data_IF_512873110483
#
_entry.id   IF_512873110483
#
_cell.length_a   1.000
_cell.length_b   1.000
_cell.length_c   1.000
_cell.angle_alpha   90.00
_cell.angle_beta   90.00
_cell.angle_gamma   90.00
#
_symmetry.space_group_name_H-M   'P 1'
#
loop_
_entity.id
_entity.type
_entity.pdbx_description
1 polymer ?
#
# COMPACT_ATOMS: atom_id res chain seq x y z
N UNK A 1 24.91 0.55 25.78
CA UNK A 1 25.58 0.60 24.69
C UNK A 1 27.23 0.01 24.90
N UNK A 2 27.32 0.09 26.47
CA UNK A 2 28.89 -0.53 26.52
C UNK A 2 29.15 -1.72 26.57
N UNK A 3 27.66 -2.67 26.86
CA UNK A 3 27.01 -3.76 26.93
C UNK A 3 27.56 -4.59 25.64
N UNK A 4 27.08 -3.63 24.61
CA UNK A 4 26.93 -4.36 23.35
C UNK A 4 28.37 -3.99 22.37
N UNK A 5 29.48 -2.96 22.85
CA UNK A 5 30.24 -3.06 22.38
C UNK A 5 31.46 -4.71 23.08
N UNK A 6 31.28 -4.78 24.24
CA UNK A 6 31.66 -6.02 24.87
C UNK A 6 31.05 -7.59 24.04
N UNK A 7 29.96 -7.37 23.41
CA UNK A 7 29.23 -8.42 22.80
C UNK A 7 30.35 -8.57 21.78
N UNK A 8 30.52 -7.83 21.00
CA UNK A 8 30.69 -7.26 19.74
C UNK A 8 32.66 -7.68 19.87
N UNK A 9 33.19 -7.57 20.88
CA UNK A 9 34.48 -7.80 20.95
C UNK A 9 34.98 -9.49 21.24
N UNK A 10 33.58 -9.69 22.33
CA UNK A 10 33.74 -11.45 21.94
C UNK A 10 33.77 -11.73 21.14
N UNK A 11 32.28 -11.62 20.51
CA UNK A 11 32.50 -12.25 19.42
C UNK A 11 33.81 -12.53 17.73
N UNK A 12 34.28 -11.29 18.17
CA UNK A 12 35.47 -11.25 17.08
C UNK A 12 36.62 -12.36 17.69
N UNK A 13 36.70 -11.99 18.99
CA UNK A 13 37.73 -13.38 19.60
C UNK A 13 37.62 -14.50 19.41
N UNK A 14 36.38 -15.11 19.24
CA UNK A 14 35.92 -16.30 19.24
C UNK A 14 35.96 -16.81 17.10
N UNK A 15 35.79 -15.48 15.98
CA UNK A 15 36.04 -15.96 15.05
C UNK A 15 37.47 -16.29 14.98
N UNK A 16 37.98 -15.23 15.50
CA UNK A 16 39.13 -15.23 15.31
C UNK A 16 40.09 -16.87 16.15
N UNK A 17 39.40 -17.14 17.11
CA UNK A 17 39.91 -18.71 17.65
C UNK A 17 39.20 -19.72 16.88
N UNK A 18 38.29 -19.24 16.28
CA UNK A 18 37.74 -20.75 15.47
C UNK A 18 38.40 -20.67 14.48
N UNK A 19 38.99 -19.69 13.61
CA UNK A 19 39.80 -19.49 12.09
C UNK A 19 41.08 -20.50 12.30
N UNK A 20 41.80 -19.86 13.61
CA UNK A 20 42.93 -20.08 14.26
C UNK A 20 43.09 -22.20 14.59
N UNK A 21 41.82 -22.51 14.89
CA UNK A 21 41.80 -23.71 14.95
C UNK A 21 41.72 -24.49 13.65
N UNK A 22 40.60 -23.91 12.50
CA UNK A 22 40.29 -24.17 11.49
C UNK A 22 41.88 -24.82 10.66
N UNK A 23 43.01 -23.70 10.76
CA UNK A 23 44.43 -23.51 10.19
C UNK A 23 44.98 -24.71 10.80
N UNK A 24 44.96 -24.84 12.12
CA UNK A 24 45.84 -25.75 13.27
C UNK A 24 45.39 -27.08 12.29
N UNK A 25 44.11 -27.43 12.35
CA UNK A 25 43.78 -28.68 11.88
C UNK A 25 43.24 -28.92 10.58
N UNK A 26 44.12 -27.74 9.47
CA UNK A 26 44.66 -27.83 8.07
C UNK A 26 46.07 -28.77 7.31
N UNK A 27 46.57 -28.09 8.58
CA UNK A 27 48.61 -28.27 8.87
C UNK A 27 49.10 -29.25 9.85
N UNK A 28 48.32 -30.32 9.71
CA UNK A 28 49.28 -31.33 9.98
C UNK A 28 48.62 -32.97 10.12
N UNK A 29 48.94 -33.10 8.86
CA UNK A 29 49.01 -35.12 8.54
C UNK A 29 50.75 -34.93 7.99
N UNK A 30 50.81 -36.29 8.99
CA UNK A 30 52.40 -36.71 8.89
C UNK A 30 53.23 -36.31 9.98
N UNK A 31 53.95 -37.14 10.65
CA UNK A 31 55.03 -37.31 11.11
C UNK A 31 54.96 -37.29 13.29
N UNK A 32 55.06 -38.37 13.83
CA UNK A 32 55.32 -38.87 14.87
C UNK A 32 56.38 -37.75 15.51
N UNK A 33 56.37 -37.49 16.73
CA UNK A 33 57.25 -37.85 17.77
C UNK A 33 58.06 -36.42 18.98
N UNK A 34 58.18 -36.92 19.96
CA UNK A 34 58.50 -36.44 21.07
C UNK A 34 59.07 -34.89 21.42
N UNK A 35 57.37 -34.62 21.91
CA UNK A 35 57.51 -33.23 22.77
C UNK A 35 55.63 -32.97 23.34
N UNK A 36 55.11 -34.11 23.78
CA UNK A 36 53.89 -33.61 24.44
C UNK A 36 53.92 -34.07 25.64
N UNK A 37 54.25 -33.18 26.34
CA UNK A 37 53.72 -33.37 28.03
C UNK A 37 53.63 -31.81 28.65
N UNK A 38 54.27 -30.18 27.86
CA UNK A 38 53.83 -29.34 28.48
C UNK A 38 52.44 -28.72 27.76
N UNK A 39 52.50 -29.04 26.51
CA UNK A 39 50.94 -28.29 25.79
C UNK A 39 49.99 -28.88 26.20
N UNK A 40 49.47 -30.27 26.45
CA UNK A 40 48.84 -31.07 27.16
C UNK A 40 48.30 -30.21 28.15
N UNK A 41 48.81 -30.36 29.08
CA UNK A 41 48.87 -29.56 30.65
C UNK A 41 48.56 -28.57 30.37
N UNK A 42 48.90 -27.53 29.83
CA UNK A 42 48.02 -26.20 29.11
C UNK A 42 46.60 -25.76 29.03
N UNK A 43 46.52 -26.82 27.80
CA UNK A 43 45.15 -26.80 27.48
C UNK A 43 44.01 -27.89 28.32
N UNK A 44 44.50 -28.36 29.45
CA UNK A 44 43.34 -29.49 30.47
C UNK A 44 43.43 -28.16 31.62
N UNK A 45 44.42 -27.22 31.24
CA UNK A 45 44.26 -26.36 32.64
C UNK A 45 43.04 -24.85 32.43
N UNK A 46 43.57 -25.00 30.59
CA UNK A 46 42.67 -23.57 30.21
C UNK A 46 41.22 -24.10 30.10
N UNK A 47 41.07 -25.67 29.64
CA UNK A 47 39.19 -26.16 29.59
C UNK A 47 38.89 -26.25 31.06
N UNK A 48 39.82 -26.57 32.07
CA UNK A 48 39.36 -26.84 33.49
C UNK A 48 38.78 -25.04 33.76
N UNK A 49 39.72 -24.32 33.47
CA UNK A 49 39.04 -22.55 33.84
C UNK A 49 38.04 -22.51 33.31
N UNK A 50 37.96 -22.64 32.12
CA UNK A 50 36.52 -22.58 31.22
C UNK A 50 35.34 -23.32 31.26
N UNK A 51 35.39 -24.46 32.22
CA UNK A 51 34.49 -25.78 33.00
C UNK A 51 34.26 -24.96 33.95
N UNK A 52 35.11 -24.59 34.90
CA UNK A 52 34.76 -23.46 36.44
C UNK A 52 33.68 -21.96 35.66
N UNK A 53 34.30 -21.67 34.74
CA UNK A 53 33.54 -20.21 34.41
C UNK A 53 31.97 -20.83 34.14
N UNK A 54 31.34 -21.65 33.59
CA UNK A 54 30.14 -22.02 32.79
C UNK A 54 29.43 -22.67 34.31
N UNK A 55 30.06 -23.13 35.51
CA UNK A 55 29.38 -23.24 36.79
C UNK A 55 28.80 -21.98 37.34
N UNK A 56 29.95 -21.04 37.72
CA UNK A 56 29.25 -19.92 37.53
C UNK A 56 28.25 -19.24 37.00
N UNK A 57 28.20 -19.32 35.70
CA UNK A 57 27.44 -19.02 34.72
C UNK A 57 26.52 -19.91 34.87
N UNK A 58 25.82 -20.61 34.99
CA UNK A 58 24.94 -21.95 35.68
C UNK A 58 24.57 -21.20 36.92
N UNK A 59 25.22 -21.34 37.78
CA UNK A 59 24.53 -20.49 39.44
C UNK A 59 23.74 -18.91 39.14
N UNK A 60 24.67 -18.42 38.52
CA UNK A 60 23.96 -17.03 37.86
C UNK A 60 22.45 -17.17 37.07
N UNK A 61 22.07 -18.32 35.87
CA UNK A 61 21.16 -18.75 35.40
C UNK A 61 20.16 -18.90 36.51
N UNK A 62 20.45 -20.36 37.36
CA UNK A 62 19.58 -20.40 38.74
C UNK A 62 19.11 -19.44 39.08
N UNK A 63 20.03 -19.12 39.74
CA UNK A 63 19.18 -17.32 40.66
C UNK A 63 18.53 -16.41 39.95
N UNK A 64 18.21 -16.45 38.76
CA UNK A 64 17.89 -15.70 37.65
C UNK A 64 15.96 -16.44 37.12
N UNK A 65 16.51 -17.62 37.63
CA UNK A 65 15.39 -18.44 37.36
C UNK A 65 14.73 -18.54 38.71
N UNK A 66 15.37 -18.75 39.93
CA UNK A 66 14.34 -18.94 40.76
C UNK A 66 14.21 -17.68 41.64
N UNK A 67 14.07 -16.43 40.82
CA UNK A 67 13.76 -15.28 40.87
C UNK A 67 12.47 -15.00 40.68
N UNK A 68 12.34 -15.93 39.52
CA UNK A 68 11.00 -15.52 38.82
C UNK A 68 9.63 -16.41 39.08
N UNK A 69 10.58 -17.66 40.34
CA UNK A 69 9.69 -18.73 40.91
C UNK A 69 8.79 -17.76 42.48
N UNK A 70 8.60 -17.26 42.47
CA UNK A 70 7.74 -16.57 43.66
C UNK A 70 6.99 -15.46 43.24
N UNK A 71 6.04 -15.32 42.19
CA UNK A 71 4.91 -14.63 41.88
C UNK A 71 4.00 -15.21 41.46
N UNK A 72 2.94 -15.33 43.26
CA UNK A 72 1.70 -15.27 42.89
C UNK A 72 0.96 -16.05 41.56
N UNK A 73 0.21 -17.04 41.29
CA UNK A 73 -0.59 -17.60 40.43
C UNK A 73 -1.63 -16.55 39.98
N UNK A 74 -1.19 -15.92 38.19
CA UNK A 74 -2.21 -15.63 37.47
C UNK A 74 -2.90 -17.08 36.92
N UNK A 75 -4.02 -16.35 36.67
CA UNK A 75 -4.68 -18.13 36.40
C UNK A 75 -4.31 -18.15 34.75
N UNK A 76 -4.25 -19.70 34.48
CA UNK A 76 -3.66 -19.92 33.44
C UNK A 76 -4.38 -19.56 31.86
N UNK A 77 -3.85 -18.65 31.38
CA UNK A 77 -4.18 -18.55 29.78
C UNK A 77 -4.93 -19.66 29.38
N UNK A 78 -6.54 -20.04 29.49
CA UNK A 78 -7.12 -20.94 28.59
C UNK A 78 -6.65 -21.25 27.52
N UNK A 79 -6.28 -22.49 27.36
CA UNK A 79 -6.20 -22.90 25.98
C UNK A 79 -7.04 -22.28 24.88
N UNK A 80 -7.45 -21.31 24.20
CA UNK A 80 -8.23 -21.43 22.94
C UNK A 80 -7.90 -22.40 23.00
N UNK A 81 -8.91 -23.51 22.29
CA UNK A 81 -9.06 -24.91 21.63
C UNK A 81 -9.65 -24.15 20.38
N UNK A 82 -8.29 -23.66 19.34
CA UNK A 82 -8.76 -23.19 17.90
C UNK A 82 -8.54 -24.65 17.47
N UNK A 83 -8.89 -24.88 16.07
CA UNK A 83 -8.41 -26.14 15.23
C UNK A 83 -7.86 -25.56 13.43
N UNK A 84 -6.69 -25.59 14.06
CA UNK A 84 -5.79 -25.05 12.70
C UNK A 84 -6.25 -25.94 11.36
N UNK A 85 -6.56 -25.11 10.53
CA UNK A 85 -7.43 -25.62 8.86
C UNK A 85 -6.67 -24.39 8.27
N UNK A 86 -6.40 -25.02 7.06
CA UNK A 86 -6.17 -23.72 5.74
C UNK A 86 -7.16 -23.00 6.02
N UNK A 87 -7.24 -22.07 5.39
CA UNK A 87 -7.67 -21.01 5.59
C UNK A 87 -9.27 -20.58 4.78
N UNK A 88 -9.37 -21.25 3.74
CA UNK A 88 -10.50 -21.68 2.87
C UNK A 88 -11.41 -22.58 3.43
N UNK A 89 -10.69 -23.71 4.79
CA UNK A 89 -11.87 -24.31 5.06
C UNK A 89 -12.36 -23.92 6.31
N UNK A 90 -12.23 -22.64 6.77
CA UNK A 90 -12.50 -22.30 7.83
C UNK A 90 -13.79 -21.12 7.51
N UNK A 91 -14.92 -21.96 8.06
CA UNK A 91 -16.34 -20.89 7.75
C UNK A 91 -16.52 -20.31 9.47
N UNK A 92 -16.55 -19.38 9.28
CA UNK A 92 -17.17 -18.76 10.76
C UNK A 92 -17.22 -19.67 12.27
N UNK A 93 -15.89 -20.15 12.44
CA UNK A 93 -15.54 -21.16 13.31
C UNK A 93 -16.39 -22.78 13.22
N UNK A 94 -16.61 -23.63 11.77
CA UNK A 94 -16.70 -24.13 12.05
C UNK A 94 -15.73 -24.98 10.34
N UNK A 95 -15.64 -26.21 10.54
CA UNK A 95 -14.56 -26.64 9.57
C UNK A 95 -15.33 -27.38 8.49
N UNK A 96 -15.06 -26.62 7.89
CA UNK A 96 -15.97 -27.44 6.33
C UNK A 96 -14.99 -28.80 5.48
N UNK A 97 -15.55 -29.83 5.92
CA UNK A 97 -15.61 -31.22 5.77
C UNK A 97 -16.00 -31.70 4.22
N UNK A 98 -16.58 -30.95 3.49
CA UNK A 98 -17.26 -31.28 2.40
C UNK A 98 -16.49 -30.70 0.93
N UNK A 99 -15.89 -30.21 1.11
CA UNK A 99 -14.76 -29.98 -0.37
C UNK A 99 -15.38 -29.11 -1.72
N UNK A 100 -16.44 -28.45 -0.98
CA UNK A 100 -17.74 -27.29 -1.52
C UNK A 100 -16.84 -26.24 -1.82
N UNK A 101 -16.22 -25.61 -3.60
CA UNK A 101 -15.81 -24.43 -4.05
C UNK A 101 -14.12 -24.64 -3.78
N UNK A 102 -13.41 -25.69 -4.29
CA UNK A 102 -11.67 -26.16 -3.79
C UNK A 102 -10.91 -26.13 -5.75
N UNK A 103 -11.25 -24.70 -6.50
CA UNK A 103 -10.34 -24.29 -7.55
C UNK A 103 -9.13 -23.15 -7.67
N UNK A 104 -8.24 -22.93 -7.04
CA UNK A 104 -7.33 -21.81 -6.16
C UNK A 104 -6.68 -21.00 -8.25
N UNK A 105 -5.88 -19.88 -7.36
CA UNK A 105 -4.65 -20.04 -7.52
C UNK A 105 -4.40 -19.60 -6.15
N UNK A 106 -3.29 -20.41 -5.59
CA UNK A 106 -2.37 -20.05 -4.48
C UNK A 106 -2.00 -18.59 -4.35
N UNK A 107 -1.93 -17.72 -2.83
CA UNK A 107 -0.44 -17.49 -2.71
C UNK A 107 -0.83 -17.21 -1.26
N UNK A 108 0.44 -17.36 -0.34
CA UNK A 108 0.91 -17.46 1.27
C UNK A 108 0.58 -16.22 1.74
N UNK A 109 -0.14 -15.77 3.21
CA UNK A 109 0.40 -14.68 3.79
C UNK A 109 1.32 -15.20 5.16
N UNK A 110 2.18 -14.50 5.44
CA UNK A 110 2.70 -14.33 6.50
C UNK A 110 1.74 -13.53 7.38
N UNK A 111 1.12 -14.11 8.50
CA UNK A 111 0.75 -13.84 9.52
C UNK A 111 0.93 -14.42 10.66
N UNK A 112 1.96 -13.85 11.70
CA UNK A 112 1.59 -14.45 13.35
C UNK A 112 0.77 -15.77 13.18
N UNK A 113 0.99 -16.92 12.77
CA UNK A 113 0.09 -17.82 12.99
C UNK A 113 0.13 -18.97 13.89
N UNK A 114 -0.33 -18.93 15.25
CA UNK A 114 -0.07 -19.50 16.15
C UNK A 114 -0.15 -21.93 15.75
N UNK A 115 -0.59 -21.86 14.20
CA UNK A 115 -0.49 -23.22 13.68
C UNK A 115 1.23 -23.42 12.98
N UNK A 116 1.61 -24.41 13.86
CA UNK A 116 2.84 -24.94 12.86
C UNK A 116 3.19 -25.31 12.28
N UNK A 117 2.22 -25.54 11.14
CA UNK A 117 2.11 -25.81 9.54
C UNK A 117 1.94 -24.79 8.60
N UNK A 118 2.97 -24.76 7.33
CA UNK A 118 2.53 -23.40 6.56
C UNK A 118 1.44 -23.60 5.81
N UNK A 119 0.25 -22.71 6.26
CA UNK A 119 -1.02 -22.38 5.19
C UNK A 119 -2.53 -22.78 6.04
N UNK A 120 -2.09 -23.34 6.93
CA UNK A 120 -2.98 -23.24 7.88
C UNK A 120 -3.51 -22.15 8.89
N UNK A 121 -4.17 -22.33 9.49
CA UNK A 121 -4.84 -20.45 10.53
C UNK A 121 -6.01 -21.24 11.51
N UNK A 122 -5.94 -20.13 12.71
CA UNK A 122 -6.22 -20.71 14.32
C UNK A 122 -8.00 -20.06 13.48
N UNK A 123 -8.94 -21.42 13.28
CA UNK A 123 -9.85 -21.36 12.87
C UNK A 123 -11.02 -21.00 14.52
N UNK A 124 -11.75 -19.68 15.02
CA UNK A 124 -11.87 -19.26 16.48
C UNK A 124 -13.43 -19.29 15.90
N UNK A 125 -13.98 -19.39 16.94
CA UNK A 125 -15.49 -18.87 16.44
C UNK A 125 -15.58 -17.41 17.40
N UNK A 126 -15.89 -16.68 16.05
CA UNK A 126 -16.11 -15.28 16.10
C UNK A 126 -17.05 -14.94 17.19
N UNK A 127 -16.37 -13.93 18.18
CA UNK A 127 -17.13 -13.19 19.05
C UNK A 127 -18.92 -12.99 18.37
N UNK A 128 -19.73 -12.93 18.63
CA UNK A 128 -20.88 -12.05 18.16
C UNK A 128 -20.34 -10.20 17.61
N UNK A 129 -20.09 -10.37 16.62
CA UNK A 129 -19.76 -9.42 16.18
C UNK A 129 -20.85 -7.89 16.34
N UNK A 130 -20.83 -6.81 16.83
CA UNK A 130 -21.66 -5.71 17.36
C UNK A 130 -22.17 -5.48 16.18
N UNK A 131 -23.31 -5.65 16.26
CA UNK A 131 -24.18 -6.12 15.32
C UNK A 131 -23.97 -4.14 14.18
N UNK A 132 -23.77 -4.84 13.41
CA UNK A 132 -23.65 -3.69 12.47
C UNK A 132 -24.50 -2.45 12.36
N UNK A 133 -23.77 -1.29 13.30
CA UNK A 133 -24.69 -0.05 13.32
C UNK A 133 -25.03 0.66 12.29
N UNK A 134 -26.07 0.85 11.30
CA UNK A 134 -26.56 1.58 10.02
C UNK A 134 -25.79 3.36 10.82
N UNK A 135 -24.84 3.44 10.34
CA UNK A 135 -24.33 4.65 10.46
C UNK A 135 -25.50 5.44 9.83
N UNK A 136 -26.20 6.51 11.06
CA UNK A 136 -27.41 7.34 10.97
C UNK A 136 -27.18 8.68 10.47
N UNK A 137 -27.56 9.10 9.21
CA UNK A 137 -27.47 10.68 8.86
C UNK A 137 -26.47 10.36 7.92
N UNK A 138 -26.94 10.43 6.80
CA UNK A 138 -26.50 10.87 5.25
C UNK A 138 -26.55 12.72 5.38
N UNK A 139 -25.26 12.74 5.20
CA UNK A 139 -25.11 14.44 4.96
C UNK A 139 -25.94 14.86 3.62
N UNK A 140 -27.32 15.69 3.73
CA UNK A 140 -27.87 15.24 2.62
C UNK A 140 -27.00 16.87 1.44
N UNK A 141 -26.38 17.63 1.66
CA UNK A 141 -25.89 18.41 0.44
C UNK A 141 -24.41 17.82 0.44
N UNK A 142 -23.90 17.05 -0.25
CA UNK A 142 -23.11 16.45 -1.46
C UNK A 142 -22.33 17.57 -2.03
N UNK A 143 -21.03 18.00 -1.22
CA UNK A 143 -20.26 18.62 -2.18
C UNK A 143 -19.02 18.07 -2.29
N UNK A 144 -18.48 18.23 -3.27
CA UNK A 144 -17.07 17.72 -4.57
C UNK A 144 -16.12 17.62 -3.12
N UNK A 145 -15.08 16.85 -3.73
CA UNK A 145 -13.90 16.60 -2.92
C UNK A 145 -13.83 16.89 -1.22
N UNK A 146 -15.04 16.33 -0.71
CA UNK A 146 -14.65 15.99 0.72
C UNK A 146 -14.79 14.42 1.05
N UNK A 147 -13.88 14.44 1.66
CA UNK A 147 -12.99 13.13 2.20
C UNK A 147 -14.17 12.44 3.50
N UNK A 148 -14.37 11.09 3.70
CA UNK A 148 -15.08 10.87 4.93
C UNK A 148 -14.44 10.02 5.73
N UNK A 149 -13.66 10.22 6.57
CA UNK A 149 -12.92 9.04 7.66
C UNK A 149 -14.02 8.24 8.51
N UNK A 150 -14.42 7.80 8.35
CA UNK A 150 -15.40 6.95 9.18
C UNK A 150 -14.67 6.22 10.52
N UNK A 151 -15.46 6.61 11.53
CA UNK A 151 -14.82 6.35 12.65
C UNK A 151 -14.74 4.81 13.04
N UNK A 152 -13.86 3.46 13.22
CA UNK A 152 -14.32 2.36 13.51
C UNK A 152 -12.56 1.36 13.41
N UNK A 153 -12.86 0.10 14.38
CA UNK A 153 -11.57 -0.07 14.35
C UNK A 153 -10.74 -1.29 12.88
N UNK A 154 -11.45 -0.44 11.93
CA UNK A 154 -10.43 -0.39 10.13
C UNK A 154 -9.62 0.42 10.74
N UNK A 155 -8.95 0.24 11.48
CA UNK A 155 -7.75 0.99 11.40
C UNK A 155 -6.00 0.21 11.01
N UNK A 156 -6.50 0.22 9.71
CA UNK A 156 -4.71 0.15 9.74
C UNK A 156 -4.24 0.92 9.81
N UNK A 157 -2.98 1.38 10.48
CA UNK A 157 -2.56 3.14 10.99
C UNK A 157 -0.99 2.74 10.28
N UNK A 158 -0.86 2.48 9.25
CA UNK A 158 0.17 2.95 8.25
C UNK A 158 0.03 3.83 7.51
N UNK A 159 0.78 4.80 7.01
CA UNK A 159 1.34 6.31 7.24
C UNK A 159 0.81 5.76 5.46
N UNK A 160 0.82 5.19 5.19
CA UNK A 160 0.76 4.73 3.45
C UNK A 160 -0.36 4.11 2.59
N UNK A 161 -1.37 3.77 4.08
CA UNK A 161 -2.60 3.64 3.82
C UNK A 161 -3.78 4.43 3.97
N UNK A 162 -4.93 4.28 2.99
CA UNK A 162 -5.92 5.36 3.22
C UNK A 162 -6.63 4.77 4.31
N UNK A 163 -7.70 5.00 5.16
CA UNK A 163 -8.49 5.47 5.79
C UNK A 163 -9.48 4.77 5.06
N UNK A 164 -10.77 3.97 5.30
CA UNK A 164 -12.05 3.88 4.84
C UNK A 164 -12.53 4.85 4.72
N UNK A 165 -13.31 5.38 3.18
CA UNK A 165 -13.34 6.18 3.12
C UNK A 165 -12.99 7.90 3.20
N UNK A 166 -11.80 7.53 3.25
CA UNK A 166 -10.63 9.18 3.15
C UNK A 166 -10.96 9.34 1.40
N UNK A 167 -10.53 8.88 0.87
CA UNK A 167 -10.84 9.34 -0.43
C UNK A 167 -12.04 8.24 -2.01
N UNK A 168 -13.93 8.53 -1.30
CA UNK A 168 -14.44 7.87 -1.86
C UNK A 168 -14.55 8.68 -3.11
N UNK A 169 -14.08 9.41 -3.56
CA UNK A 169 -13.92 8.94 -5.36
C UNK A 169 -13.44 8.44 -5.96
N UNK A 170 -12.31 7.59 -5.26
CA UNK A 170 -11.41 6.64 -6.09
C UNK A 170 -11.87 5.46 -6.42
N UNK A 171 -11.81 5.52 -7.94
CA UNK A 171 -12.22 4.34 -8.43
C UNK A 171 -11.84 2.94 -8.86
N UNK A 172 -12.14 2.31 -8.60
CA UNK A 172 -11.10 0.85 -9.66
C UNK A 172 -12.29 0.65 -10.67
N UNK A 173 -10.89 0.16 -11.68
CA UNK A 173 -11.49 -0.09 -13.11
C UNK A 173 -11.49 -1.61 -13.38
N UNK A 174 -12.30 -2.13 -13.66
CA UNK A 174 -12.35 -3.55 -14.16
C UNK A 174 -12.60 -3.80 -15.43
N UNK A 175 -12.40 -4.85 -15.95
CA UNK A 175 -13.63 -5.78 -17.10
C UNK A 175 -14.30 -6.83 -16.48
N UNK A 176 -15.17 -7.07 -17.76
CA UNK A 176 -15.99 -7.92 -16.93
C UNK A 176 -15.96 -9.31 -16.15
N UNK A 177 -14.79 -9.41 -16.27
CA UNK A 177 -14.69 -10.80 -15.69
C UNK A 177 -14.00 -10.21 -14.15
N UNK A 178 -14.10 -9.13 -13.95
CA UNK A 178 -13.82 -8.32 -12.36
C UNK A 178 -12.06 -8.24 -12.56
N UNK A 179 -11.57 -7.96 -13.04
CA UNK A 179 -9.97 -8.20 -13.45
C UNK A 179 -9.27 -6.92 -13.46
N UNK A 180 -9.07 -6.17 -12.69
CA UNK A 180 -8.27 -4.84 -12.60
C UNK A 180 -7.75 -4.30 -13.55
N UNK A 181 -7.94 -3.53 -14.15
CA UNK A 181 -7.43 -2.21 -15.64
C UNK A 181 -6.32 -1.20 -14.92
N UNK A 182 -7.06 -0.49 -14.11
CA UNK A 182 -6.66 0.47 -13.98
C UNK A 182 -7.24 1.51 -12.91
N UNK A 183 -6.82 2.50 -12.61
CA UNK A 183 -7.78 3.61 -11.22
C UNK A 183 -8.01 4.43 -12.03
N UNK A 184 -9.33 5.15 -11.52
CA UNK A 184 -9.77 6.32 -11.74
C UNK A 184 -10.69 7.47 -11.01
N UNK A 185 -11.03 8.56 -10.97
CA UNK A 185 -11.61 9.45 -9.75
C UNK A 185 -13.58 9.38 -10.60
N UNK A 186 -14.64 9.54 -9.33
CA UNK A 186 -16.00 9.75 -9.81
C UNK A 186 -15.68 11.60 -9.25
N UNK A 187 -16.21 12.13 -10.85
CA UNK A 187 -16.29 13.41 -10.91
C UNK A 187 -17.79 13.90 -10.94
N UNK A 188 -18.81 12.89 -10.99
CA UNK A 188 -20.17 13.10 -11.49
C UNK A 188 -20.75 11.61 -11.10
N UNK A 189 -22.26 11.43 -10.44
CA UNK A 189 -22.60 10.22 -9.91
C UNK A 189 -22.40 9.35 -11.30
N UNK A 190 -22.69 9.42 -12.45
CA UNK A 190 -22.95 9.32 -13.58
C UNK A 190 -21.52 9.04 -14.64
N UNK A 191 -20.33 9.47 -14.38
CA UNK A 191 -18.76 9.86 -14.94
C UNK A 191 -17.76 9.52 -14.06
N UNK A 192 -16.71 8.77 -14.75
CA UNK A 192 -15.53 8.34 -14.26
C UNK A 192 -14.53 8.85 -15.09
N UNK A 193 -13.54 10.24 -14.52
CA UNK A 193 -12.00 10.47 -15.14
C UNK A 193 -11.32 9.52 -14.73
N UNK A 194 -10.41 9.10 -16.06
CA UNK A 194 -9.28 8.64 -16.11
C UNK A 194 -8.05 9.09 -16.83
N UNK A 195 -6.94 7.85 -16.98
CA UNK A 195 -6.19 8.09 -18.64
C UNK A 195 -6.92 7.32 -19.41
N UNK A 196 -6.67 8.28 -20.66
CA UNK A 196 -7.16 7.33 -21.75
C UNK A 196 -5.70 5.99 -22.56
N UNK A 197 -4.60 6.31 -22.27
CA UNK A 197 -3.78 4.97 -21.99
C UNK A 197 -4.77 3.69 -21.31
N UNK A 198 -5.30 3.99 -20.44
CA UNK A 198 -5.53 2.63 -19.69
C UNK A 198 -7.01 2.09 -20.14
N UNK A 199 -7.67 2.36 -21.11
CA UNK A 199 -8.95 2.67 -21.95
C UNK A 199 -8.89 2.22 -23.17
N UNK A 200 -9.41 1.14 -23.91
CA UNK A 200 -9.57 0.52 -24.95
C UNK A 200 -11.26 0.35 -25.37
N UNK A 201 -11.55 1.57 -26.29
CA UNK A 201 -12.75 1.81 -26.89
C UNK A 201 -13.64 0.53 -27.28
N UNK A 202 -12.81 -0.85 -27.61
CA UNK A 202 -13.85 -1.56 -27.82
C UNK A 202 -14.15 -2.67 -27.09
N UNK A 203 -13.03 -2.48 -25.59
CA UNK A 203 -13.74 -3.12 -24.49
C UNK A 203 -14.68 -2.44 -23.24
N UNK A 204 -15.31 -3.65 -22.69
CA UNK A 204 -16.18 -3.13 -21.79
C UNK A 204 -15.72 -3.28 -20.00
N UNK A 205 -16.32 -2.02 -19.34
CA UNK A 205 -15.53 -2.22 -18.43
C UNK A 205 -16.57 -1.85 -17.49
N UNK A 206 -16.04 -2.61 -15.87
CA UNK A 206 -17.03 -2.04 -14.12
C UNK A 206 -16.13 -0.72 -14.17
N UNK A 207 -16.79 0.04 -13.23
CA UNK A 207 -16.52 1.44 -12.57
C UNK A 207 -16.88 0.49 -10.95
N UNK A 208 -15.78 0.68 -9.83
CA UNK A 208 -15.82 -0.05 -8.75
C UNK A 208 -15.98 1.40 -7.81
N UNK A 209 -16.84 2.16 -7.24
CA UNK A 209 -16.79 2.93 -5.99
C UNK A 209 -17.20 3.01 -4.76
N UNK A 210 -16.07 3.17 -3.32
CA UNK A 210 -16.65 3.05 -2.28
C UNK A 210 -15.59 1.65 -2.01
N UNK A 211 -14.80 1.04 -2.27
CA UNK A 211 -13.79 -0.07 -1.97
C UNK A 211 -12.97 0.62 -1.36
N UNK A 212 -12.47 -0.37 -0.48
CA UNK A 212 -11.44 -0.54 0.51
C UNK A 212 -10.68 -1.21 0.74
N UNK A 213 -11.15 -2.42 0.67
CA UNK A 213 -10.16 -4.05 1.21
C UNK A 213 -11.16 -4.58 -0.39
N UNK A 214 -10.33 -4.87 -1.54
CA UNK A 214 -11.01 -5.73 -2.45
C UNK A 214 -10.40 -7.15 -2.51
N UNK A 215 -10.56 -7.42 -1.33
CA UNK A 215 -10.44 -9.31 -1.20
C UNK A 215 -11.60 -9.52 0.10
N UNK A 216 -12.37 -8.41 0.90
CA UNK A 216 -13.26 -8.42 1.60
C UNK A 216 -14.88 -8.27 1.07
N UNK A 217 -15.09 -8.31 1.88
CA UNK A 217 -17.04 -8.01 2.32
C UNK A 217 -17.29 -6.79 3.58
N UNK A 218 -16.16 -7.23 4.38
CA UNK A 218 -16.08 -6.78 5.97
C UNK A 218 -16.64 -5.39 6.09
N UNK A 219 -16.11 -4.50 4.66
CA UNK A 219 -16.51 -2.82 5.13
C UNK A 219 -17.93 -2.89 5.47
N UNK A 220 -18.02 -1.70 6.50
CA UNK A 220 -19.30 -1.10 7.08
C UNK A 220 -20.25 -0.57 6.16
N UNK A 221 -19.95 -0.13 5.07
CA UNK A 221 -20.91 0.21 3.73
C UNK A 221 -19.76 -0.05 2.84
N UNK A 222 -20.86 -1.33 2.09
CA UNK A 222 -20.49 -1.66 1.11
C UNK A 222 -19.59 -0.99 -0.44
N UNK A 223 -19.24 -1.50 -0.84
CA UNK A 223 -18.85 -0.96 -2.65
C UNK A 223 -20.26 -0.75 -3.77
N UNK A 224 -20.07 -0.11 -4.51
CA UNK A 224 -21.05 -0.31 -5.28
C UNK A 224 -20.45 -0.17 -6.84
N UNK A 225 -21.06 -0.87 -7.68
CA UNK A 225 -20.48 -1.63 -9.45
C UNK A 225 -21.12 -0.78 -10.34
N UNK A 226 -20.82 0.09 -11.13
CA UNK A 226 -21.82 0.40 -12.27
C UNK A 226 -20.98 0.02 -13.68
N UNK A 227 -21.76 -0.47 -14.49
CA UNK A 227 -21.27 -0.80 -16.42
C UNK A 227 -20.94 0.27 -16.78
N UNK A 228 -20.17 0.73 -17.29
CA UNK A 228 -19.52 2.10 -18.29
C UNK A 228 -20.30 1.61 -19.37
N UNK A 229 -21.32 2.54 -19.83
CA UNK A 229 -22.00 2.53 -20.75
C UNK A 229 -21.31 3.07 -22.27
N UNK A 230 -20.39 4.50 -22.15
CA UNK A 230 -19.68 5.09 -23.27
C UNK A 230 -18.82 5.68 -22.73
N UNK A 231 -17.50 5.72 -24.02
CA UNK A 231 -16.36 5.82 -23.64
C UNK A 231 -15.88 7.08 -24.33
N UNK A 232 -15.12 8.37 -23.98
CA UNK A 232 -14.86 9.54 -24.56
C UNK A 232 -12.86 9.66 -24.35
N UNK A 233 -12.32 9.40 -25.52
CA UNK A 233 -10.81 9.75 -25.30
C UNK A 233 -10.66 10.96 -25.43
N UNK A 234 -9.90 11.71 -25.09
CA UNK A 234 -9.68 13.26 -25.60
C UNK A 234 -9.17 12.96 -26.93
N UNK A 235 -9.81 14.35 -27.61
CA UNK A 235 -9.37 14.41 -28.81
C UNK A 235 -7.96 14.43 -29.94
N UNK A 236 -7.29 15.36 -28.76
CA UNK A 236 -5.71 15.14 -28.91
C UNK A 236 -4.99 14.65 -28.21
N UNK A 237 -5.38 13.44 -27.53
CA UNK A 237 -4.19 12.50 -27.14
C UNK A 237 -3.04 11.93 -27.59
N UNK A 238 -2.17 11.79 -27.38
CA UNK A 238 -0.98 11.33 -28.48
C UNK A 238 -0.45 10.06 -28.40
N UNK A 239 -0.54 8.62 -28.51
CA UNK A 239 -0.23 7.87 -27.83
C UNK A 239 1.50 7.66 -27.06
N UNK A 240 2.00 7.99 -28.41
CA UNK A 240 3.48 7.97 -28.40
C UNK A 240 4.35 8.47 -27.24
N UNK A 241 3.49 9.90 -26.54
CA UNK A 241 4.37 10.93 -25.75
C UNK A 241 3.30 11.32 -24.69
N UNK A 242 1.98 10.61 -24.78
CA UNK A 242 1.02 10.69 -23.49
C UNK A 242 0.30 11.99 -23.52
N UNK A 243 0.60 13.28 -24.77
CA UNK A 243 0.04 14.53 -24.41
C UNK A 243 -1.49 14.20 -24.57
N UNK A 244 -2.41 14.95 -23.73
CA UNK A 244 -3.69 14.77 -22.85
C UNK A 244 -4.79 13.49 -23.15
N UNK A 245 -3.57 12.90 -21.89
CA UNK A 245 -4.20 11.75 -21.54
C UNK A 245 -4.87 11.10 -20.88
N UNK A 246 -5.91 11.62 -21.35
CA UNK A 246 -7.41 11.61 -20.59
C UNK A 246 -8.36 10.98 -21.19
N UNK A 247 -9.74 10.06 -20.26
CA UNK A 247 -10.64 9.97 -20.77
C UNK A 247 -11.78 9.89 -20.33
N UNK A 248 -13.12 9.97 -20.40
CA UNK A 248 -13.99 9.82 -19.47
C UNK A 248 -14.62 8.81 -20.26
N UNK A 249 -15.26 7.86 -18.92
CA UNK A 249 -15.96 6.83 -18.77
C UNK A 249 -17.52 7.03 -18.12
N UNK A 250 -18.47 7.46 -19.09
CA UNK A 250 -20.11 7.47 -18.87
C UNK A 250 -20.26 6.27 -18.34
N UNK A 251 -21.57 6.08 -16.99
CA UNK A 251 -22.02 5.24 -16.66
C UNK A 251 -22.98 4.90 -17.19
N UNK A 252 -23.80 2.98 -16.74
CA UNK A 252 -25.45 3.42 -17.68
C UNK A 252 -26.44 4.04 -16.40
N UNK A 253 -25.52 3.57 -15.05
CA UNK A 253 -26.48 4.14 -13.69
C UNK A 253 -25.75 5.35 -13.25
N UNK A 254 -26.38 5.90 -12.32
CA UNK A 254 -25.99 6.96 -10.95
C UNK A 254 -25.33 5.82 -10.05
N UNK A 255 -23.99 6.54 -9.45
CA UNK A 255 -23.78 5.88 -8.32
C UNK A 255 -24.72 7.04 -6.92
N UNK A 256 -25.04 5.91 -6.13
CA UNK A 256 -25.70 6.41 -4.92
C UNK A 256 -24.62 7.18 -4.23
N UNK A 257 -24.40 9.03 -3.67
CA UNK A 257 -23.63 9.19 -3.11
C UNK A 257 -23.90 9.09 -1.53
N UNK A 258 -22.59 8.84 -0.17
CA UNK A 258 -22.47 7.65 0.26
C UNK A 258 -21.65 8.49 1.13
N UNK A 259 -21.14 7.98 2.38
CA UNK A 259 -20.03 8.29 3.16
C UNK A 259 -18.36 7.54 2.38
N UNK A 260 -18.58 6.70 1.59
CA UNK A 260 -17.77 5.81 1.02
C UNK A 260 -18.10 6.32 0.22
N UNK A 261 -19.06 7.38 -0.78
CA UNK A 261 -19.21 7.51 -2.45
C UNK A 261 -19.57 8.53 -2.70
N UNK A 262 -18.24 9.70 -3.38
CA UNK A 262 -18.60 11.02 -3.17
C UNK A 262 -17.69 11.08 -4.57
N UNK A 263 -17.81 12.75 -4.72
CA UNK A 263 -16.84 12.92 -6.08
C UNK A 263 -15.80 14.21 -6.12
N UNK A 264 -14.94 14.16 -6.74
CA UNK A 264 -13.37 14.49 -6.26
C UNK A 264 -13.73 16.46 -7.15
N UNK A 265 -13.65 17.37 -6.58
CA UNK A 265 -13.30 18.47 -7.37
C UNK A 265 -12.54 18.67 -8.03
N UNK A 266 -12.60 19.48 -9.29
CA UNK A 266 -11.60 19.40 -10.58
C UNK A 266 -11.16 21.17 -10.35
N UNK A 267 -9.58 20.54 -10.26
CA UNK A 267 -9.22 22.14 -10.60
C UNK A 267 -9.33 22.55 -11.79
N UNK A 268 -9.30 24.16 -11.95
CA UNK A 268 -9.50 24.71 -13.36
C UNK A 268 -7.78 25.89 -13.13
N UNK A 269 -7.90 26.78 -14.22
CA UNK A 269 -6.77 27.54 -14.08
C UNK A 269 -7.10 28.87 -13.69
N UNK A 270 -8.52 28.85 -12.56
CA UNK A 270 -8.82 29.85 -11.81
C UNK A 270 -8.43 29.66 -10.09
N UNK A 271 -8.93 28.55 -10.11
CA UNK A 271 -9.14 27.92 -8.69
C UNK A 271 -8.11 28.44 -7.40
N UNK A 272 -6.60 27.67 -7.92
CA UNK A 272 -5.58 28.53 -7.34
C UNK A 272 -4.38 28.46 -7.79
N UNK A 273 -3.75 29.43 -7.37
CA UNK A 273 -2.50 30.10 -7.90
C UNK A 273 -1.76 28.38 -7.82
N UNK A 274 -0.65 28.18 -8.78
CA UNK A 274 0.08 27.19 -8.27
C UNK A 274 0.85 27.42 -7.34
N UNK A 275 1.42 28.24 -7.09
CA UNK A 275 2.09 28.56 -5.76
C UNK A 275 1.68 28.07 -3.99
N UNK A 276 0.02 28.55 -4.26
CA UNK A 276 -0.67 27.85 -3.12
C UNK A 276 -1.21 26.62 -2.98
N UNK A 277 -0.72 25.69 -4.44
CA UNK A 277 -1.01 23.81 -4.36
C UNK A 277 0.30 23.68 -3.76
N UNK A 278 1.67 24.22 -4.61
CA UNK A 278 2.39 23.73 -3.63
C UNK A 278 3.00 23.43 -2.43
N UNK A 279 2.10 24.41 -1.21
CA UNK A 279 1.87 24.73 -0.14
C UNK A 279 1.27 23.33 0.01
N UNK A 280 -0.02 22.87 -0.23
CA UNK A 280 -0.72 22.26 -0.08
C UNK A 280 -0.14 20.44 0.34
N UNK A 281 -0.93 19.67 1.07
CA UNK A 281 -0.51 18.35 1.43
C UNK A 281 -1.47 17.89 -0.16
N UNK A 282 -0.48 16.90 -1.26
CA UNK A 282 -1.76 16.42 -2.08
C UNK A 282 -1.37 15.09 -1.89
N UNK A 283 -2.42 14.00 -2.42
CA UNK A 283 -2.15 12.64 -2.19
C UNK A 283 -2.52 11.76 -3.21
N UNK A 284 -2.09 10.85 -4.19
CA UNK A 284 -2.29 10.51 -4.48
C UNK A 284 -2.93 8.93 -4.40
N UNK A 285 -3.98 8.31 -4.76
CA UNK A 285 -4.44 6.63 -4.77
C UNK A 285 -4.56 5.91 -5.61
N UNK A 286 -4.74 5.00 -4.57
CA UNK A 286 -5.12 3.60 -6.09
C UNK A 286 -4.59 1.97 -4.84
N UNK A 287 -4.58 1.02 -5.98
CA UNK A 287 -4.76 -0.69 -5.45
C UNK A 287 -3.46 -1.17 -6.13
N UNK A 288 -2.42 -0.26 -7.15
CA UNK A 288 -1.00 -0.30 -8.00
C UNK A 288 -0.15 -1.45 -6.87
N UNK A 289 0.43 -2.39 -8.20
CA UNK A 289 1.43 -3.19 -6.93
C UNK A 289 2.87 -2.55 -7.62
N UNK A 290 3.68 -2.87 -6.52
CA UNK A 290 5.25 -2.26 -6.85
C UNK A 290 5.74 -3.58 -7.37
N UNK A 291 5.26 -4.78 -7.96
CA UNK A 291 5.43 -5.85 -8.98
C UNK A 291 5.05 -6.06 -9.95
N UNK A 292 5.76 -6.07 -11.09
CA UNK A 292 4.80 -6.46 -12.17
C UNK A 292 4.50 -7.62 -12.69
N UNK A 293 2.90 -7.75 -13.00
CA UNK A 293 1.75 -8.75 -12.47
C UNK A 293 2.15 -9.57 -11.33
N UNK A 294 2.21 -8.93 -10.24
CA UNK A 294 2.30 -9.56 -8.96
C UNK A 294 0.36 -8.86 -8.34
N UNK A 295 0.15 -10.25 -6.95
CA UNK A 295 -1.09 -9.38 -6.17
C UNK A 295 -1.40 -8.08 -6.32
N UNK A 296 -2.29 -7.78 -6.81
CA UNK A 296 -2.43 -6.14 -5.97
C UNK A 296 -2.94 -5.71 -4.97
N UNK A 297 -2.37 -4.40 -4.35
CA UNK A 297 -3.03 -4.51 -3.16
C UNK A 297 -3.94 -4.58 -2.50
N UNK A 298 -4.59 -5.45 -1.74
CA UNK A 298 -5.70 -5.63 -1.11
C UNK A 298 -6.41 -4.46 -0.69
N UNK A 299 -5.25 -3.44 -0.26
CA UNK A 299 -6.03 -2.74 0.81
C UNK A 299 -5.80 -1.40 -0.34
N UNK A 300 -6.51 -0.27 -0.34
CA UNK A 300 -6.27 1.09 -0.90
C UNK A 300 -5.20 1.76 -0.30
N UNK A 301 -3.79 2.15 -1.21
CA UNK A 301 -2.85 2.94 -0.51
C UNK A 301 -2.95 4.19 -0.93
N UNK A 302 -2.14 5.24 -0.39
CA UNK A 302 -1.96 6.43 -0.33
C UNK A 302 -0.41 6.94 -0.52
N UNK A 303 -0.20 7.83 -1.41
CA UNK A 303 1.10 8.56 -1.42
C UNK A 303 1.17 10.06 -0.66
N UNK A 304 1.79 10.43 -0.58
CA UNK A 304 1.83 11.50 0.07
C UNK A 304 2.63 12.44 -0.98
N UNK A 305 2.47 13.79 -1.74
CA UNK A 305 3.05 14.04 -3.01
C UNK A 305 3.40 15.77 -2.78
N UNK A 306 4.91 16.33 -2.96
CA UNK A 306 5.16 17.60 -3.36
C UNK A 306 5.10 18.01 -4.48
N UNK A 307 4.06 19.13 -5.20
CA UNK A 307 3.92 19.32 -6.61
C UNK A 307 5.45 20.21 -6.73
N UNK A 308 6.19 20.38 -8.10
CA UNK A 308 7.48 20.71 -8.11
C UNK A 308 7.14 21.41 -9.78
N UNK A 309 7.40 22.44 -9.79
CA UNK A 309 7.25 23.43 -11.45
C UNK A 309 7.49 22.74 -12.23
N UNK A 310 7.12 22.93 -13.51
CA UNK A 310 7.88 22.43 -14.76
C UNK A 310 9.51 22.75 -14.87
N UNK A 311 9.54 23.68 -14.85
CA UNK A 311 11.02 24.44 -14.77
C UNK A 311 11.80 23.21 -14.38
N UNK A 312 11.62 23.02 -12.64
CA UNK A 312 12.47 21.96 -12.25
C UNK A 312 12.02 20.38 -12.26
N UNK A 313 10.43 19.91 -12.64
CA UNK A 313 10.58 19.07 -13.21
C UNK A 313 11.58 18.62 -14.61
N UNK A 314 11.30 19.47 -15.62
CA UNK A 314 11.88 19.39 -16.98
C UNK A 314 13.46 18.97 -16.72
N UNK A 315 13.96 19.95 -15.94
CA UNK A 315 15.44 20.21 -15.56
C UNK A 315 15.76 18.50 -14.49
N UNK A 316 14.96 18.19 -13.95
CA UNK A 316 15.46 16.63 -13.11
C UNK A 316 15.11 15.43 -14.78
N UNK A 317 13.77 15.43 -14.84
CA UNK A 317 14.01 14.65 -16.17
C UNK A 317 14.75 14.48 -17.18
N UNK A 318 15.62 15.36 -17.74
CA UNK A 318 16.65 15.54 -18.50
C UNK A 318 18.00 15.12 -18.10
N UNK A 319 18.05 14.60 -16.43
CA UNK A 319 19.42 14.26 -16.08
C UNK A 319 19.10 12.58 -15.94
N UNK A 320 17.64 12.22 -16.59
CA UNK A 320 17.51 10.50 -16.94
C UNK A 320 17.59 10.17 -18.06
N UNK A 321 17.13 8.80 -18.51
CA UNK A 321 17.19 8.27 -19.96
C UNK A 321 16.33 8.51 -21.11
N UNK A 322 15.46 9.84 -20.16
CA UNK A 322 14.81 10.89 -21.00
C UNK A 322 16.20 11.93 -21.77
N UNK A 323 17.07 11.77 -21.29
CA UNK A 323 18.33 13.13 -22.23
C UNK A 323 18.00 14.03 -21.92
N UNK A 324 19.02 15.12 -22.56
CA UNK A 324 18.54 16.91 -22.33
C UNK A 324 18.13 17.27 -22.82
N UNK A 325 17.55 16.77 -24.30
CA UNK A 325 16.79 17.06 -25.66
C UNK A 325 15.73 17.13 -24.88
N UNK A 326 14.66 16.37 -23.90
CA UNK A 326 13.76 16.06 -23.54
C UNK A 326 12.73 17.53 -22.94
N UNK A 327 12.00 17.74 -23.62
CA UNK A 327 10.60 19.01 -23.49
C UNK A 327 8.98 18.24 -22.14
N UNK A 328 8.80 18.77 -21.37
CA UNK A 328 8.00 18.46 -20.89
C UNK A 328 6.68 19.53 -21.27
N UNK A 329 6.19 18.50 -22.14
CA UNK A 329 4.49 19.15 -22.38
C UNK A 329 3.64 20.00 -21.54
N UNK A 330 2.94 21.27 -21.88
CA UNK A 330 2.09 21.60 -20.76
C UNK A 330 1.21 21.35 -20.70
N UNK A 331 0.89 19.84 -20.72
CA UNK A 331 -0.68 19.38 -20.29
C UNK A 331 -0.39 18.54 -19.27
N UNK A 332 1.28 18.55 -18.85
CA UNK A 332 1.54 17.79 -17.54
C UNK A 332 2.06 18.72 -16.46
N UNK A 333 1.75 18.28 -15.02
CA UNK A 333 2.62 18.69 -14.13
C UNK A 333 3.58 17.51 -13.04
N UNK A 334 3.88 17.92 -12.73
CA UNK A 334 5.40 16.54 -11.63
C UNK A 334 4.47 16.84 -10.49
N UNK A 335 4.81 16.10 -9.83
CA UNK A 335 4.89 15.98 -8.23
C UNK A 335 6.80 14.78 -7.56
N UNK A 336 6.95 14.85 -6.37
CA UNK A 336 7.57 14.29 -6.35
C UNK A 336 7.26 13.81 -4.80
N UNK A 337 7.11 12.42 -4.92
CA UNK A 337 6.91 11.49 -3.58
C UNK A 337 7.64 11.79 -2.39
N UNK A 338 6.71 11.75 -1.39
CA UNK A 338 7.61 11.85 0.12
C UNK A 338 7.89 10.92 0.59
N UNK A 339 9.45 10.91 1.88
CA UNK A 339 9.95 9.80 2.25
C UNK A 339 10.73 8.96 1.17
N UNK A 340 10.63 9.47 -0.41
CA UNK A 340 11.08 8.13 -1.34
C UNK A 340 10.39 7.20 -1.68
N UNK A 341 8.91 7.11 -1.34
CA UNK A 341 7.94 6.91 -2.04
C UNK A 341 7.77 7.70 -3.81
N UNK A 342 7.06 6.64 -4.10
CA UNK A 342 6.70 7.14 -5.70
C UNK A 342 5.74 5.95 -6.58
N UNK A 343 4.97 6.67 -6.97
CA UNK A 343 3.82 5.67 -7.69
C UNK A 343 4.22 4.53 -8.57
N UNK A 344 3.33 3.42 -8.58
CA UNK A 344 3.85 1.93 -9.04
C UNK A 344 3.46 1.78 -10.12
N UNK A 345 3.87 0.42 -11.07
CA UNK A 345 2.41 -0.02 -11.78
C UNK A 345 1.35 -0.63 -11.16
N UNK A 346 0.72 -0.52 -12.08
CA UNK A 346 -1.05 -0.24 -11.65
C UNK A 346 -1.90 0.90 -10.96
N UNK A 347 -1.31 2.11 -10.60
CA UNK A 347 -1.54 3.13 -10.22
C UNK A 347 -2.07 4.15 -11.41
N UNK A 348 -1.74 4.10 -12.56
CA UNK A 348 -2.38 4.43 -13.77
C UNK A 348 -4.14 4.90 -13.88
N UNK A 349 -3.88 6.23 -13.79
CA UNK A 349 -5.26 7.02 -14.01
C UNK A 349 -6.11 7.35 -12.31
N UNK A 350 -5.65 7.22 -11.38
CA UNK A 350 -5.67 7.62 -10.63
C UNK A 350 -5.91 8.78 -9.98
N UNK A 351 -6.16 9.40 -9.44
CA UNK A 351 -6.31 10.83 -9.14
C UNK A 351 -5.33 11.24 -7.96
N UNK A 352 -4.70 12.56 -8.49
CA UNK A 352 -4.04 13.42 -7.39
C UNK A 352 -4.44 14.19 -7.19
N UNK A 353 -4.74 14.59 -5.90
CA UNK A 353 -5.53 15.01 -4.87
C UNK A 353 -4.87 16.55 -4.18
N UNK A 354 -5.02 17.74 -3.96
CA UNK A 354 -4.68 18.19 -3.25
C UNK A 354 -5.61 18.99 -2.10
N UNK A 355 -4.93 19.37 -0.78
CA UNK A 355 -5.88 19.72 0.57
C UNK A 355 -6.18 21.41 -0.30
N UNK A 356 -7.21 21.54 -0.21
CA UNK A 356 -7.88 23.49 -0.62
C UNK A 356 -7.39 24.00 0.83
N UNK A 357 -7.08 24.81 0.82
CA UNK A 357 -6.25 26.03 1.66
C UNK A 357 -7.32 26.41 2.55
N UNK A 358 -7.43 26.49 3.92
CA UNK A 358 -8.56 26.50 4.93
C UNK A 358 -9.62 25.74 4.55
N UNK A 359 -9.84 24.66 3.88
CA UNK A 359 -10.39 23.74 3.99
C UNK A 359 -10.54 22.18 4.28
N UNK A 360 -10.05 22.00 5.73
CA UNK A 360 -9.79 20.58 5.87
C UNK A 360 -11.04 19.44 5.81
N UNK A 361 -10.14 18.62 4.83
CA UNK A 361 -10.48 17.07 4.15
C UNK A 361 -11.49 17.69 2.92
N UNK A 362 -11.03 18.55 2.31
CA UNK A 362 -11.66 19.21 1.09
C UNK A 362 -10.62 18.59 0.31
N UNK A 363 -10.60 18.53 -0.72
CA UNK A 363 -9.33 18.54 -1.78
C UNK A 363 -9.96 18.88 -3.33
N UNK A 364 -8.78 18.98 -3.87
CA UNK A 364 -9.09 19.60 -5.04
C UNK A 364 -7.83 18.56 -6.53
N UNK A 365 -9.05 17.43 -7.17
CA UNK A 365 -7.95 17.04 -8.18
C UNK A 365 -6.98 17.82 -9.04
N UNK A 366 -5.85 17.79 -9.13
CA UNK A 366 -5.14 18.26 -9.69
C UNK A 366 -4.43 17.91 -11.01
N UNK A 367 -4.18 16.29 -10.78
CA UNK A 367 -3.69 15.62 -11.67
C UNK A 367 -4.54 14.15 -12.10
N UNK A 368 -4.05 13.27 -13.37
CA UNK A 368 -4.08 11.92 -13.41
C UNK A 368 -2.72 11.47 -12.96
N UNK A 369 -2.68 10.00 -12.68
CA UNK A 369 -1.26 9.35 -12.66
C UNK A 369 -1.29 8.74 -14.67
N UNK A 370 -0.67 9.11 -14.32
CA UNK A 370 0.18 9.28 -15.93
C UNK A 370 1.50 8.40 -16.56
N UNK A 371 2.19 8.77 -15.76
CA UNK A 371 3.52 7.90 -15.90
C UNK A 371 5.05 8.14 -15.19
N UNK A 372 5.66 7.30 -15.23
CA UNK A 372 6.84 7.42 -14.30
C UNK A 372 7.60 6.55 -15.49
N UNK A 373 9.23 7.22 -14.55
CA UNK A 373 10.11 6.32 -15.34
C UNK A 373 10.73 5.09 -14.56
N UNK A 374 10.94 4.71 -13.19
CA UNK A 374 11.19 4.09 -12.48
C UNK A 374 10.02 4.06 -11.30
N UNK A 375 9.54 2.62 -10.42
CA UNK A 375 8.99 2.99 -9.40
C UNK A 375 10.40 2.77 -8.81
N UNK A 376 9.89 4.17 -7.30
CA UNK A 376 10.90 4.27 -5.49
C UNK A 376 12.75 4.64 -6.15
N UNK A 377 12.57 5.78 -6.88
CA UNK A 377 13.43 6.81 -6.95
C UNK A 377 13.06 8.45 -6.75
N UNK A 378 13.79 8.87 -6.15
CA UNK A 378 13.16 10.73 -6.11
C UNK A 378 13.73 11.03 -7.34
N UNK A 379 13.12 10.52 -8.35
CA UNK A 379 12.22 11.65 -9.74
C UNK A 379 10.97 11.86 -9.54
N UNK A 380 10.82 12.74 -10.25
CA UNK A 380 9.19 13.27 -10.70
C UNK A 380 8.40 12.44 -11.60
N UNK A 381 7.65 11.89 -10.45
CA UNK A 381 6.31 11.05 -11.09
C UNK A 381 5.70 12.34 -12.23
N UNK A 382 4.88 11.89 -13.33
CA UNK A 382 4.09 12.80 -13.90
C UNK A 382 2.79 12.72 -14.06
N UNK A 383 1.81 13.41 -14.17
CA UNK A 383 0.36 13.39 -14.41
C UNK A 383 -0.15 14.75 -15.50
N UNK A 384 -1.16 14.11 -15.94
CA UNK A 384 -1.92 15.19 -16.67
C UNK A 384 -2.68 16.06 -15.79
N UNK A 385 -2.43 17.20 -16.48
CA UNK A 385 -2.54 18.57 -15.88
C UNK A 385 -4.24 18.77 -15.93
N UNK A 386 -5.24 18.90 -14.86
CA UNK A 386 -6.34 18.78 -14.65
C UNK A 386 -6.83 20.06 -15.40
N UNK A 387 -6.28 21.45 -14.98
CA UNK A 387 -6.49 22.43 -15.72
C UNK A 387 -6.54 22.83 -17.04
N UNK A 388 -6.01 21.30 -18.24
CA UNK A 388 -5.55 21.69 -19.10
C UNK A 388 -6.44 21.36 -19.64
N UNK A 389 -6.90 20.00 -19.17
CA UNK A 389 -8.53 19.77 -20.05
C UNK A 389 -9.19 19.70 -19.43
N UNK A 390 -9.10 20.51 -18.11
CA UNK A 390 -11.19 21.05 -17.34
C UNK A 390 -12.13 21.58 -18.65
N UNK A 391 -11.66 22.07 -19.88
CA UNK A 391 -12.81 22.69 -20.71
C UNK A 391 -13.04 21.82 -21.50
N UNK A 392 -12.09 20.56 -21.94
CA UNK A 392 -12.96 19.53 -22.53
C UNK A 392 -13.81 18.77 -21.90
N UNK A 393 -13.90 18.12 -20.47
CA UNK A 393 -14.43 17.89 -19.38
C UNK A 393 -16.01 18.43 -19.48
N UNK A 394 -15.59 19.94 -19.17
CA UNK A 394 -16.51 20.90 -19.07
C UNK A 394 -17.91 20.76 -20.35
N UNK A 395 -17.00 20.48 -21.55
CA UNK A 395 -17.78 20.51 -23.14
C UNK A 395 -18.57 19.05 -23.44
N UNK A 396 -17.76 17.77 -23.05
CA UNK A 396 -18.21 16.67 -22.90
C UNK A 396 -19.60 16.54 -21.67
N UNK A 397 -19.54 17.04 -20.49
CA UNK A 397 -20.54 16.88 -20.12
C UNK A 397 -21.49 18.01 -20.18
N UNK A 398 -21.52 18.85 -20.19
CA UNK A 398 -23.03 19.76 -21.23
C UNK A 398 -23.18 19.43 -22.12
N UNK A 399 -22.38 18.62 -23.29
CA UNK A 399 -23.18 17.98 -24.26
C UNK A 399 -24.37 16.83 -23.91
N UNK A 400 -24.11 16.10 -22.91
CA UNK A 400 -24.93 14.97 -22.24
C UNK A 400 -25.60 15.89 -21.44
N UNK A 401 -25.97 16.94 -20.65
CA UNK A 401 -26.82 17.64 -20.19
C UNK A 401 -26.36 17.28 -18.33
N UNK A 402 -25.29 17.14 -18.49
CA UNK A 402 -24.94 16.61 -16.96
C UNK A 402 -24.38 18.14 -16.19
N UNK A 403 -24.90 18.06 -15.02
CA UNK A 403 -24.40 18.71 -13.89
C UNK A 403 -22.95 19.01 -13.93
N UNK A 404 -22.48 20.23 -14.12
CA UNK A 404 -21.16 20.48 -13.63
C UNK A 404 -20.40 20.56 -12.03
N UNK A 405 -21.87 20.97 -11.42
CA UNK A 405 -21.66 21.25 -10.15
C UNK A 405 -20.78 20.44 -8.80
N UNK A 406 -21.21 18.85 -9.83
CA UNK A 406 -20.91 17.93 -9.12
C UNK A 406 -19.17 17.65 -8.60
N UNK A 407 -18.45 18.85 -9.58
CA UNK A 407 -17.07 18.34 -9.23
C UNK A 407 -16.60 20.00 -9.55
N UNK A 408 -17.64 21.12 -9.37
CA UNK A 408 -17.03 22.55 -9.00
C UNK A 408 -16.80 22.76 -7.87
N UNK A 409 -15.70 23.38 -7.39
CA UNK A 409 -15.59 23.64 -5.83
C UNK A 409 -16.34 25.09 -5.56
N UNK A 410 -17.38 25.11 -4.87
CA UNK A 410 -18.15 26.00 -4.49
C UNK A 410 -17.64 26.55 -3.54
#
# INVERSE_FOLDING_TARGET
LETYKRLRKMHRVLLVGLLIVSLLIGSHSQRLSKGKSSIANTIVNTLDEISNQNDKLKMLIRSFFDYQSTSTKAPEPAEAECLCTPFYLCNNGEVNKDGSKLFEPRLAQESVNPCKTLGEICCEPLAPSPLRKKVEGIPSNFACGFGSEIPGDYYISDATTAKFGEYPWTALLLNLKYQYQCVGSLIHPEVVLTTAHCINESEKYIARVGEWNATGKTEPIAHQNMRVKSIVIHPKFVVDNLMYNAALLFLENPFKLDRNVNTACLADSSTLSYTQLQKSKCAATGWGSDVPKGVYRRVMKKIEFSLISNPSCQNQLRKTRLGKWFQLHQTFLCAIGKNGSDLCNGDGGGPLVCEISGQPLRYLQVGITSWGLDCAQNLPSVFTKVASIKHWIDQEMSARNLDTSYYTPM
#
